data_IF_493707468760
#
_entry.id   IF_493707468760
#
_cell.length_a   1.000
_cell.length_b   1.000
_cell.length_c   1.000
_cell.angle_alpha   90.00
_cell.angle_beta   90.00
_cell.angle_gamma   90.00
#
_symmetry.space_group_name_H-M   'P 1'
#
loop_
_entity.id
_entity.type
_entity.pdbx_description
1 polymer ?
#
# COMPACT_ATOMS: atom_id res chain seq x y z
N UNK A 1 -15.71 11.13 17.38
CA UNK A 1 -15.00 10.43 16.03
C UNK A 1 -13.45 10.10 15.82
N UNK A 2 -13.21 8.68 15.05
CA UNK A 2 -12.27 7.86 14.67
C UNK A 2 -12.11 7.37 13.33
N UNK A 3 -10.72 7.37 12.42
CA UNK A 3 -10.11 7.46 11.64
C UNK A 3 -9.61 5.54 10.90
N UNK A 4 -9.63 5.07 9.93
CA UNK A 4 -8.61 4.12 9.61
C UNK A 4 -7.97 4.46 8.71
N UNK A 5 -6.37 3.82 8.82
CA UNK A 5 -5.42 4.68 7.88
C UNK A 5 -4.89 3.49 7.39
N UNK A 6 -4.64 3.85 5.83
CA UNK A 6 -3.21 2.49 5.26
C UNK A 6 -2.34 3.40 4.75
N UNK A 7 -0.87 2.88 5.08
CA UNK A 7 -0.28 3.88 4.68
C UNK A 7 1.02 2.74 4.15
N UNK A 8 1.66 3.93 3.12
CA UNK A 8 2.92 2.88 2.95
C UNK A 8 4.03 4.08 2.95
N UNK A 9 5.14 2.85 3.49
CA UNK A 9 6.43 3.47 3.34
C UNK A 9 7.23 3.29 2.39
N UNK A 10 7.96 4.67 1.15
CA UNK A 10 8.41 3.94 0.05
C UNK A 10 9.89 4.10 0.45
N UNK A 11 10.60 3.46 0.81
CA UNK A 11 12.04 3.68 1.23
C UNK A 11 13.19 4.01 -0.29
N UNK A 12 12.81 4.28 -1.55
CA UNK A 12 13.73 3.98 -2.68
C UNK A 12 12.32 4.36 -3.54
N UNK A 13 12.80 6.01 -4.04
CA UNK A 13 12.17 6.53 -5.31
C UNK A 13 12.90 5.37 -6.59
N UNK A 14 11.70 4.89 -7.62
CA UNK A 14 11.53 3.99 -8.68
C UNK A 14 11.30 4.74 -9.70
N UNK A 15 11.64 4.87 -11.00
CA UNK A 15 11.83 6.00 -12.18
C UNK A 15 10.67 5.37 -12.07
N UNK A 16 10.18 4.58 -12.84
CA UNK A 16 8.88 4.16 -12.86
C UNK A 16 7.53 3.84 -12.39
N UNK A 17 7.97 4.23 -10.54
CA UNK A 17 6.76 4.26 -9.89
C UNK A 17 5.96 5.59 -10.04
N UNK A 18 4.76 4.71 -10.48
CA UNK A 18 3.62 5.76 -10.59
C UNK A 18 2.58 6.05 -9.34
N UNK A 19 2.68 6.93 -8.42
CA UNK A 19 1.83 7.51 -7.87
C UNK A 19 0.59 6.89 -7.30
N UNK A 20 -0.25 6.65 -8.80
CA UNK A 20 -1.79 6.25 -9.06
C UNK A 20 -1.70 4.36 -8.14
N UNK A 21 -0.35 4.16 -8.74
CA UNK A 21 -0.28 2.51 -8.14
C UNK A 21 -0.21 2.68 -6.91
N UNK A 22 0.55 3.36 -5.89
CA UNK A 22 0.63 3.57 -4.52
C UNK A 22 -0.45 4.06 -3.47
N UNK A 23 -1.05 4.99 -4.38
CA UNK A 23 -2.44 5.42 -3.83
C UNK A 23 -3.49 3.73 -3.98
N UNK A 24 -3.58 3.32 -4.94
CA UNK A 24 -4.44 2.35 -4.87
C UNK A 24 -3.83 1.32 -3.89
N UNK A 25 -2.88 1.12 -3.64
CA UNK A 25 -2.08 0.17 -2.55
C UNK A 25 -2.69 0.91 -1.10
N UNK A 26 -2.64 1.81 -1.08
CA UNK A 26 -2.81 2.61 0.97
C UNK A 26 -4.03 2.48 0.48
N UNK A 27 -4.92 2.71 -0.39
CA UNK A 27 -6.33 2.68 -0.16
C UNK A 27 -6.81 1.13 0.24
N UNK A 28 -6.51 0.15 -0.41
CA UNK A 28 -6.52 -1.32 -0.08
C UNK A 28 -6.01 -1.69 1.56
N UNK A 29 -4.78 -1.06 2.07
CA UNK A 29 -3.99 -1.11 3.59
C UNK A 29 -5.54 -0.40 4.08
N UNK A 30 -6.05 0.76 4.61
CA UNK A 30 -7.36 1.03 4.23
C UNK A 30 -8.25 0.36 4.73
N UNK A 31 -8.91 -0.16 3.26
CA UNK A 31 -9.59 -1.32 3.61
C UNK A 31 -9.86 -1.88 4.54
N UNK A 32 -8.15 -3.31 4.65
CA UNK A 32 -8.11 -3.62 5.49
C UNK A 32 -8.18 -2.95 6.53
N UNK A 33 -7.65 -1.99 7.54
CA UNK A 33 -7.64 -1.44 8.45
C UNK A 33 -9.61 -1.34 9.08
N UNK A 34 -10.25 -1.40 8.08
CA UNK A 34 -11.99 -1.19 8.19
C UNK A 34 -11.92 -2.74 8.38
N UNK A 35 -11.89 -3.30 7.78
CA UNK A 35 -12.30 -4.81 7.79
C UNK A 35 -11.97 -5.50 9.09
N UNK A 36 -10.84 -5.11 9.45
CA UNK A 36 -10.05 -5.39 11.03
C UNK A 36 -10.53 -5.16 12.36
N UNK A 37 -11.65 -3.99 11.92
CA UNK A 37 -12.83 -3.45 12.87
C UNK A 37 -12.27 -2.06 13.52
N UNK A 38 -12.34 -1.24 12.29
CA UNK A 38 -11.45 0.09 12.32
C UNK A 38 -10.63 0.53 13.33
N UNK A 39 -10.43 2.16 13.37
CA UNK A 39 -9.77 2.59 14.43
C UNK A 39 -8.66 2.27 14.52
N UNK A 40 -7.65 2.17 13.62
CA UNK A 40 -6.49 1.73 13.12
C UNK A 40 -5.62 2.22 11.97
N UNK A 41 -4.05 1.69 11.89
CA UNK A 41 -3.64 2.14 11.17
C UNK A 41 -3.14 0.68 10.54
N UNK A 42 -2.69 0.76 9.27
CA UNK A 42 -2.39 -0.48 8.50
C UNK A 42 -1.24 -0.20 7.51
N UNK A 43 0.05 -0.54 7.71
CA UNK A 43 1.73 0.21 7.72
C UNK A 43 2.31 -0.94 6.52
N UNK A 44 2.77 -0.61 5.09
CA UNK A 44 3.37 -1.81 4.71
C UNK A 44 4.26 -0.74 4.29
N UNK A 45 5.70 -1.53 3.88
CA UNK A 45 6.93 -1.06 3.16
C UNK A 45 6.68 -1.68 2.00
N UNK A 46 7.09 -0.75 0.87
CA UNK A 46 7.10 -0.65 -0.66
C UNK A 46 8.11 -1.24 -1.07
N UNK A 47 9.30 -1.81 -1.27
CA UNK A 47 10.59 -2.27 -1.75
C UNK A 47 10.56 -2.40 -2.92
N UNK A 48 11.54 -2.17 -3.88
CA UNK A 48 12.49 -3.05 -5.08
C UNK A 48 11.69 -4.57 -5.70
N UNK A 49 12.07 -5.37 -4.25
CA UNK A 49 11.59 -6.49 -4.09
C UNK A 49 10.10 -6.93 -4.39
N UNK A 50 8.99 -5.95 -3.50
CA UNK A 50 7.40 -6.19 -3.61
C UNK A 50 7.39 -5.27 -5.22
N UNK A 51 8.18 -4.26 -5.69
CA UNK A 51 7.40 -4.04 -6.94
C UNK A 51 7.49 -4.95 -7.91
N UNK A 52 8.59 -5.18 -8.06
CA UNK A 52 8.48 -6.70 -9.10
C UNK A 52 7.44 -7.66 -9.09
N UNK A 53 7.91 -8.40 -7.70
CA UNK A 53 6.27 -9.35 -8.17
C UNK A 53 4.70 -8.65 -7.80
N UNK A 54 4.67 -7.37 -7.90
CA UNK A 54 3.63 -6.76 -8.29
C UNK A 54 3.39 -6.36 -9.95
N UNK A 55 4.64 -6.33 -10.93
CA UNK A 55 4.84 -6.32 -12.21
C UNK A 55 5.32 -7.51 -12.64
N UNK A 56 4.69 -8.59 -12.64
CA UNK A 56 4.53 -9.99 -12.94
C UNK A 56 3.14 -10.41 -13.53
N UNK A 57 2.73 -10.55 -14.50
CA UNK A 57 1.36 -11.06 -14.40
C UNK A 57 1.58 -12.48 -13.95
N UNK A 58 0.56 -12.32 -12.96
CA UNK A 58 -0.18 -13.57 -12.67
C UNK A 58 -0.14 -15.11 -13.97
N UNK A 59 1.02 -15.56 -14.00
CA UNK A 59 0.19 -16.65 -15.33
C UNK A 59 -0.54 -17.62 -14.50
#
# INVERSE_FOLDING_TARGET
MTASIGAIMVDEYLPNMRLDVLIHYADSLMYQAKRAGRNKAVIARYSKISARLSSEPAF
#
